data_IF_283391023085
#
_entry.id   IF_283391023085
#
_cell.length_a   1.000
_cell.length_b   1.000
_cell.length_c   1.000
_cell.angle_alpha   90.00
_cell.angle_beta   90.00
_cell.angle_gamma   90.00
#
_symmetry.space_group_name_H-M   'P 1'
#
loop_
_entity.id
_entity.type
_entity.pdbx_description
1 polymer ?
#
# COMPACT_ATOMS: atom_id res chain seq x y z
N UNK A 1 14.54 10.09 -6.33
CA UNK A 1 14.89 8.48 -5.83
C UNK A 1 13.41 7.44 -6.38
N UNK A 2 12.53 7.65 -5.01
CA UNK A 2 11.42 7.08 -4.91
C UNK A 2 10.93 6.61 -6.63
N UNK A 3 10.78 7.65 -7.15
CA UNK A 3 9.89 7.68 -8.63
C UNK A 3 10.29 6.68 -9.29
N UNK A 4 11.66 6.89 -9.66
CA UNK A 4 12.48 5.82 -10.27
C UNK A 4 12.02 4.06 -10.40
N UNK A 5 12.86 4.40 -8.72
CA UNK A 5 11.90 2.87 -7.99
C UNK A 5 10.74 1.91 -8.34
N UNK A 6 9.95 2.98 -8.11
CA UNK A 6 8.43 3.02 -8.74
C UNK A 6 8.07 2.30 -10.22
N UNK A 7 8.98 3.29 -10.64
CA UNK A 7 9.18 2.88 -12.18
C UNK A 7 9.50 1.82 -13.14
N UNK A 8 10.49 1.18 -12.15
CA UNK A 8 11.47 0.59 -12.76
C UNK A 8 10.87 -0.93 -11.88
N UNK A 9 10.08 -1.00 -10.72
CA UNK A 9 9.19 -2.00 -10.09
C UNK A 9 8.00 -2.38 -10.42
N UNK A 10 7.54 -1.19 -11.30
CA UNK A 10 6.51 -1.61 -12.14
C UNK A 10 6.43 -1.92 -13.54
N UNK A 11 7.62 -1.71 -14.45
CA UNK A 11 7.93 -2.23 -15.88
C UNK A 11 8.20 -3.94 -15.05
N UNK A 12 8.99 -4.02 -13.93
CA UNK A 12 9.58 -5.76 -13.88
C UNK A 12 8.28 -6.16 -13.18
N UNK A 13 6.78 -6.05 -12.80
CA UNK A 13 6.12 -6.38 -12.45
C UNK A 13 5.52 -6.86 -13.99
N UNK A 14 5.30 -5.88 -14.63
CA UNK A 14 4.20 -6.04 -16.16
C UNK A 14 5.48 -7.19 -16.95
N UNK A 15 6.41 -7.33 -17.04
CA UNK A 15 7.35 -8.02 -17.80
C UNK A 15 7.02 -9.71 -16.99
N UNK A 16 6.64 -9.82 -15.65
CA UNK A 16 6.75 -11.03 -15.18
C UNK A 16 5.57 -11.54 -15.19
N UNK A 17 4.31 -10.48 -14.98
CA UNK A 17 3.36 -11.02 -14.28
C UNK A 17 2.59 -11.84 -15.59
N UNK A 18 2.73 -11.40 -16.87
CA UNK A 18 1.72 -12.04 -18.11
C UNK A 18 1.20 -13.04 -17.85
N UNK A 19 1.94 -14.17 -17.28
CA UNK A 19 1.08 -15.68 -17.68
C UNK A 19 0.48 -15.99 -16.01
N UNK A 20 1.05 -15.05 -15.01
CA UNK A 20 0.11 -15.53 -13.73
C UNK A 20 -1.13 -15.64 -13.49
N UNK A 21 -2.03 -16.70 -12.84
CA UNK A 21 -2.89 -16.33 -12.44
C UNK A 21 -3.36 -15.33 -11.26
N UNK A 22 -2.68 -14.77 -10.70
CA UNK A 22 -2.49 -13.91 -9.64
C UNK A 22 -1.02 -13.65 -9.66
N UNK A 23 -0.85 -11.93 -9.77
CA UNK A 23 -0.06 -11.03 -8.95
C UNK A 23 -0.18 -10.33 -7.48
N UNK A 24 0.84 -10.59 -6.89
CA UNK A 24 1.06 -9.73 -5.41
C UNK A 24 2.19 -9.30 -5.29
N UNK A 25 2.25 -7.92 -5.46
CA UNK A 25 2.69 -7.30 -4.73
C UNK A 25 2.83 -6.34 -3.33
N UNK A 26 3.67 -6.80 -2.61
CA UNK A 26 3.58 -6.64 -0.90
C UNK A 26 4.89 -6.32 -0.22
N UNK A 27 4.95 -5.22 0.71
CA UNK A 27 5.61 -4.93 1.12
C UNK A 27 5.34 -3.06 1.65
N UNK A 28 6.75 -2.67 2.30
CA UNK A 28 7.14 -1.06 2.56
C UNK A 28 7.52 -0.20 1.15
N UNK A 29 6.20 0.58 0.50
CA UNK A 29 6.80 0.86 -0.58
C UNK A 29 7.50 2.63 -0.27
N UNK A 30 7.55 2.69 0.91
CA UNK A 30 7.73 4.14 1.22
C UNK A 30 7.39 5.01 0.61
N UNK A 31 5.94 5.32 0.62
CA UNK A 31 5.30 6.11 -0.56
C UNK A 31 3.85 6.54 0.49
N UNK A 32 3.14 7.63 0.43
CA UNK A 32 1.31 7.95 0.34
C UNK A 32 1.06 7.91 -0.73
N UNK A 33 -0.18 6.97 -0.20
CA UNK A 33 -1.10 6.76 -1.63
C UNK A 33 -1.28 8.01 -2.37
N UNK A 34 -1.05 9.46 -1.81
CA UNK A 34 -1.21 10.62 -2.63
C UNK A 34 -0.08 11.03 -3.76
N UNK A 35 1.37 10.27 -3.86
CA UNK A 35 1.76 10.80 -3.79
C UNK A 35 2.32 9.73 -5.64
N UNK A 36 3.04 10.40 -6.27
CA UNK A 36 3.21 10.06 -7.66
C UNK A 36 3.55 8.53 -7.60
N UNK A 37 4.78 7.86 -6.74
CA UNK A 37 5.42 6.59 -6.54
C UNK A 37 4.39 5.58 -6.56
N UNK A 38 3.26 5.83 -5.89
CA UNK A 38 2.40 4.77 -5.39
C UNK A 38 1.19 4.71 -6.77
N UNK A 39 0.92 6.11 -7.36
CA UNK A 39 -0.21 5.96 -8.58
C UNK A 39 1.05 5.34 -9.56
N UNK A 40 2.07 5.57 -10.22
CA UNK A 40 3.23 4.79 -10.84
C UNK A 40 2.48 3.13 -10.94
N UNK A 41 2.90 2.81 -9.49
CA UNK A 41 2.83 1.22 -9.08
C UNK A 41 1.57 0.73 -9.50
N UNK A 42 0.59 1.36 -9.00
CA UNK A 42 -0.76 1.18 -9.36
C UNK A 42 -1.33 1.46 -10.32
N UNK A 43 -1.01 2.12 -11.21
CA UNK A 43 -1.85 2.40 -12.94
C UNK A 43 -0.96 1.45 -13.99
N UNK A 44 0.28 1.74 -14.02
CA UNK A 44 1.17 0.71 -14.79
C UNK A 44 0.87 -0.86 -14.98
N UNK A 45 0.94 -0.71 -13.60
CA UNK A 45 0.81 -2.94 -13.19
C UNK A 45 -0.59 -3.00 -13.29
N UNK A 46 -1.80 -2.17 -13.19
CA UNK A 46 -3.03 -2.34 -12.65
C UNK A 46 -3.42 -3.17 -11.67
N UNK A 47 -2.41 -3.24 -10.85
CA UNK A 47 -2.43 -3.24 -9.63
C UNK A 47 -3.79 -2.80 -8.84
N UNK A 48 -4.67 -3.80 -7.74
CA UNK A 48 -5.69 -2.89 -7.01
C UNK A 48 -5.29 -2.99 -5.44
N UNK A 49 -5.19 -2.23 -4.77
CA UNK A 49 -4.64 -1.92 -3.33
C UNK A 49 -5.76 -2.99 -2.19
N UNK A 50 -5.45 -3.66 -1.74
CA UNK A 50 -6.18 -4.50 -1.17
C UNK A 50 -6.88 -3.55 0.43
N UNK A 51 -6.08 -2.70 1.01
CA UNK A 51 -6.79 -1.67 1.90
C UNK A 51 -7.62 -0.87 1.23
N UNK A 52 -7.52 -0.18 -0.01
CA UNK A 52 -8.47 0.45 -0.67
C UNK A 52 -9.95 0.03 -1.01
N UNK A 53 -9.55 -1.69 -1.52
CA UNK A 53 -10.60 -1.69 -1.95
C UNK A 53 -11.66 -2.50 -0.69
N UNK A 54 -11.47 -2.79 0.48
CA UNK A 54 -11.82 -3.01 1.58
C UNK A 54 -12.83 -2.11 2.43
N UNK A 55 -11.55 -0.75 2.60
CA UNK A 55 -12.10 0.37 3.43
C UNK A 55 -12.83 1.90 2.59
N UNK A 56 -12.27 1.78 1.41
CA UNK A 56 -13.70 2.70 0.43
C UNK A 56 -12.85 4.13 0.69
N UNK A 57 -13.54 5.48 0.41
CA UNK A 57 -13.41 6.90 0.16
C UNK A 57 -12.23 6.92 1.05
N UNK A 58 -12.58 6.53 2.07
CA UNK A 58 -11.81 7.25 3.48
C UNK A 58 -10.40 5.99 3.54
N UNK A 59 -10.22 5.41 3.11
CA UNK A 59 -9.21 4.29 3.32
C UNK A 59 -8.01 4.98 3.38
N UNK A 60 -7.50 6.35 2.62
CA UNK A 60 -6.34 7.15 2.62
C UNK A 60 -6.26 7.95 4.09
N UNK A 61 -7.52 7.93 4.80
CA UNK A 61 -7.52 8.56 5.92
C UNK A 61 -7.08 7.87 7.72
N UNK A 62 -6.88 6.47 7.09
CA UNK A 62 -6.91 5.00 7.59
C UNK A 62 -5.84 4.25 7.19
N UNK A 63 -5.30 3.33 8.25
CA UNK A 63 -4.62 2.15 7.47
C UNK A 63 -3.13 2.38 7.90
N UNK A 64 -2.75 3.91 8.45
CA UNK A 64 -1.36 4.42 9.17
C UNK A 64 -0.51 3.17 9.08
N UNK A 65 0.48 2.58 8.87
CA UNK A 65 1.34 2.06 9.26
C UNK A 65 2.90 2.33 9.44
N UNK A 66 3.24 3.82 9.62
CA UNK A 66 4.10 4.32 9.61
C UNK A 66 3.79 5.67 10.62
N UNK A 67 4.32 6.05 11.59
CA UNK A 67 4.63 7.66 12.12
C UNK A 67 2.79 7.39 12.82
N UNK A 68 2.28 6.65 13.34
CA UNK A 68 0.97 6.65 13.86
C UNK A 68 1.03 6.83 15.00
N UNK A 69 0.23 7.43 15.61
CA UNK A 69 0.14 7.73 17.09
C UNK A 69 -0.45 6.86 17.74
N UNK A 70 -0.67 5.33 16.91
CA UNK A 70 -0.33 3.74 17.59
C UNK A 70 0.91 3.66 17.92
N UNK A 71 1.55 3.57 17.51
CA UNK A 71 3.04 3.56 17.88
C UNK A 71 3.75 4.06 18.71
N UNK A 72 3.97 3.26 19.83
CA UNK A 72 4.80 3.73 20.82
C UNK A 72 6.20 4.32 21.06
N UNK A 73 6.90 3.83 19.70
CA UNK A 73 8.14 4.35 19.34
C UNK A 73 7.78 5.81 18.31
N UNK A 74 6.75 6.04 18.13
CA UNK A 74 7.04 7.79 17.42
C UNK A 74 7.02 8.79 18.03
N UNK A 75 8.15 9.65 18.25
CA UNK A 75 8.39 10.35 19.01
C UNK A 75 7.56 11.00 19.26
N UNK A 76 7.04 12.15 20.13
CA UNK A 76 5.98 12.95 20.68
C UNK A 76 5.87 13.97 19.18
N UNK A 77 7.27 14.94 18.90
CA UNK A 77 7.73 15.53 18.38
C UNK A 77 7.30 15.21 16.91
N UNK A 78 6.72 13.80 16.45
CA UNK A 78 6.44 13.56 15.11
C UNK A 78 4.99 12.98 14.91
N UNK A 79 4.39 12.94 16.44
CA UNK A 79 2.74 12.57 16.76
C UNK A 79 2.06 14.15 16.24
N UNK A 80 3.19 15.21 16.86
CA UNK A 80 2.16 16.65 16.51
C UNK A 80 2.18 16.76 14.99
N UNK A 81 3.18 16.78 14.72
CA UNK A 81 3.41 17.28 13.11
C UNK A 81 2.60 15.83 12.03
N UNK A 82 2.14 14.76 12.19
CA UNK A 82 1.61 13.91 11.17
C UNK A 82 0.69 13.11 12.57
N UNK A 83 -0.16 13.61 12.76
CA UNK A 83 -1.04 13.10 13.84
C UNK A 83 -2.02 11.74 13.23
N UNK A 84 -2.58 11.66 11.85
CA UNK A 84 -2.98 10.70 11.42
C UNK A 84 -1.89 9.45 11.16
N UNK A 85 -0.71 10.10 10.84
CA UNK A 85 0.39 8.93 10.46
C UNK A 85 0.64 8.91 9.04
N UNK A 86 1.11 8.08 8.24
CA UNK A 86 1.61 7.58 7.21
C UNK A 86 1.07 6.22 6.56
N UNK A 87 0.20 5.85 5.76
CA UNK A 87 0.14 4.55 4.74
C UNK A 87 1.41 4.28 4.05
N UNK A 88 2.76 3.67 4.19
CA UNK A 88 3.80 3.13 3.25
C UNK A 88 4.11 1.56 2.93
N UNK A 89 3.33 1.04 3.91
CA UNK A 89 2.83 -0.45 3.53
C UNK A 89 1.31 -1.15 2.77
N UNK A 90 1.97 -1.50 1.62
CA UNK A 90 0.89 -1.98 1.01
C UNK A 90 0.47 -3.59 0.81
N UNK A 91 -0.27 -4.11 0.67
CA UNK A 91 -0.55 -5.24 -0.67
C UNK A 91 -1.37 -4.82 -1.38
N UNK A 92 -0.53 -5.48 -2.35
CA UNK A 92 -1.36 -4.74 -4.25
C UNK A 92 -1.74 -6.16 -4.67
N UNK A 93 -2.91 -6.48 -5.64
CA UNK A 93 -2.63 -7.44 -6.48
C UNK A 93 -3.30 -7.37 -7.48
N UNK A 94 -3.11 -8.11 -9.02
CA UNK A 94 -4.21 -7.80 -10.01
C UNK A 94 -4.67 -9.49 -10.20
N UNK A 95 -5.34 -9.99 -10.51
CA UNK A 95 -5.56 -11.25 -11.17
C UNK A 95 -5.10 -11.44 -12.46
N UNK A 96 -4.98 -12.43 -13.10
CA UNK A 96 -4.43 -12.60 -14.57
C UNK A 96 -6.09 -12.74 -15.70
N UNK A 97 -5.80 -13.07 -16.77
CA UNK A 97 -6.67 -12.51 -17.52
C UNK A 97 -8.21 -13.98 -17.56
N UNK A 98 -8.06 -15.00 -17.47
CA UNK A 98 -9.08 -15.74 -17.00
C UNK A 98 -9.42 -15.99 -15.58
N UNK A 99 -8.81 -15.04 -14.50
CA UNK A 99 -9.04 -15.29 -12.87
C UNK A 99 -9.97 -13.89 -12.30
N UNK A 100 -10.60 -14.60 -11.67
CA UNK A 100 -11.66 -13.51 -10.86
C UNK A 100 -10.83 -13.50 -9.16
N UNK A 101 -10.18 -12.29 -8.48
CA UNK A 101 -9.69 -12.30 -7.85
C UNK A 101 -10.09 -10.53 -6.88
N UNK A 102 -10.82 -10.78 -5.76
CA UNK A 102 -11.40 -9.84 -4.56
C UNK A 102 -10.33 -9.99 -3.41
N UNK A 103 -10.41 -8.89 -3.08
CA UNK A 103 -9.96 -8.61 -1.32
C UNK A 103 -11.15 -8.91 -0.50
N UNK A 104 -11.12 -10.32 0.17
CA UNK A 104 -12.17 -9.97 0.96
C UNK A 104 -11.91 -9.71 2.37
N UNK A 105 -10.42 -9.28 3.05
CA UNK A 105 -10.41 -8.87 4.04
C UNK A 105 -9.04 -8.19 4.06
N UNK A 106 -8.58 -6.89 4.80
CA UNK A 106 -7.47 -6.68 4.94
C UNK A 106 -7.58 -5.78 6.10
N UNK A 107 -6.57 -5.72 6.97
CA UNK A 107 -6.90 -5.47 8.69
C UNK A 107 -5.23 -4.69 8.77
N UNK A 108 -5.32 -3.90 9.76
CA UNK A 108 -4.06 -3.68 10.25
C UNK A 108 -3.84 -4.72 11.38
N UNK A 109 -2.62 -5.39 11.48
CA UNK A 109 -2.14 -6.56 12.89
C UNK A 109 -2.45 -6.14 14.04
N UNK A 110 -2.50 -4.86 14.67
CA UNK A 110 -2.41 -4.46 15.97
C UNK A 110 -3.48 -3.57 16.55
N UNK A 111 -4.14 -3.67 17.75
CA UNK A 111 -6.14 -2.62 17.49
C UNK A 111 -5.32 -1.95 17.97
N UNK A 112 -4.46 -1.07 19.35
CA UNK A 112 -4.30 0.04 19.52
C UNK A 112 -3.42 0.85 20.33
N UNK A 113 -1.99 -0.26 20.49
CA UNK A 113 -0.83 -0.10 20.90
C UNK A 113 0.19 -1.06 20.61
N UNK A 114 1.29 -0.72 19.57
CA UNK A 114 2.26 -1.57 20.19
C UNK A 114 3.05 -0.80 21.04
N UNK A 115 3.70 -2.14 22.08
CA UNK A 115 4.26 -2.12 23.18
C UNK A 115 6.12 -0.78 22.65
#
# INVERSE_FOLDING_TARGET
>A
HRVIHALESSQWIQLTSASADLTIYAGDFNTEPSKVPYHLIKYITHLKDCWEETHGPHANEEGATSETSYNSFTPESVKRVCPQGKRIDYIMYTPGADTEAETRKCTLPLNKRVP
#
